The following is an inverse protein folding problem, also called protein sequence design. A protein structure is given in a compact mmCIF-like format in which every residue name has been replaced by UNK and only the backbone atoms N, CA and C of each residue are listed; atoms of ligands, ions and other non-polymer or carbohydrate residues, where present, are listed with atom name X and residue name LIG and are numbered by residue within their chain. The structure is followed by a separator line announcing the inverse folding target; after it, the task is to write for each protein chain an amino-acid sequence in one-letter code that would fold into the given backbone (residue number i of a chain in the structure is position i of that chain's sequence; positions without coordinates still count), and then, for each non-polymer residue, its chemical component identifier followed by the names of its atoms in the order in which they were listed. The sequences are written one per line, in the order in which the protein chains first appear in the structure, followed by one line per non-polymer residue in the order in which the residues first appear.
data_IF_413412388128
#
_entry.id   IF_413412388128
#
_cell.length_a   1.000
_cell.length_b   1.000
_cell.length_c   1.000
_cell.angle_alpha   90.00
_cell.angle_beta   90.00
_cell.angle_gamma   90.00
#
_symmetry.space_group_name_H-M   'P 1'
#
loop_
_entity.id
_entity.type
_entity.pdbx_description
1 polymer ?
#
# COMPACT_ATOMS: atom_id res chain seq x y z
N UNK A 1 -77.36 90.66 0.84
CA UNK A 1 -76.10 89.58 0.10
C UNK A 1 -75.51 89.02 1.18
N UNK A 2 -75.71 87.78 1.64
CA UNK A 2 -75.60 86.44 2.55
C UNK A 2 -74.54 85.90 2.27
N UNK A 3 -73.90 85.17 3.22
CA UNK A 3 -73.12 84.33 3.68
C UNK A 3 -71.90 84.09 4.91
N UNK A 4 -72.63 83.63 5.53
CA UNK A 4 -71.67 82.82 6.82
C UNK A 4 -70.37 82.18 6.04
N UNK A 5 -69.11 82.14 6.99
CA UNK A 5 -68.60 80.73 7.64
C UNK A 5 -67.78 80.72 8.16
N UNK A 6 -67.59 80.23 9.62
CA UNK A 6 -66.10 79.98 10.71
C UNK A 6 -65.41 79.24 10.05
N UNK A 7 -64.08 78.99 10.24
CA UNK A 7 -63.77 78.10 10.19
C UNK A 7 -62.37 78.36 11.61
N UNK A 8 -62.88 77.92 12.89
CA UNK A 8 -61.64 77.38 13.33
C UNK A 8 -60.75 76.41 13.38
N UNK A 9 -59.61 75.67 13.28
CA UNK A 9 -58.80 74.60 12.97
C UNK A 9 -58.27 74.53 14.79
N UNK A 10 -58.52 73.42 15.08
CA UNK A 10 -57.58 72.48 16.01
C UNK A 10 -56.70 71.87 15.23
N UNK A 11 -55.51 72.11 16.23
CA UNK A 11 -54.27 70.51 16.11
C UNK A 11 -53.95 70.68 17.22
N UNK A 12 -53.59 70.05 18.26
CA UNK A 12 -52.44 69.18 18.68
C UNK A 12 -51.98 68.36 17.94
N UNK A 13 -50.90 67.69 17.83
CA UNK A 13 -50.60 66.60 18.51
C UNK A 13 -48.85 66.26 18.39
N UNK A 14 -48.35 65.74 19.39
CA UNK A 14 -46.85 66.34 19.89
C UNK A 14 -46.21 64.86 19.10
N UNK A 15 -44.89 65.56 18.53
CA UNK A 15 -43.63 64.25 18.97
C UNK A 15 -42.58 64.90 18.58
N UNK A 16 -41.70 65.51 19.52
CA UNK A 16 -40.29 65.72 19.85
C UNK A 16 -39.93 64.11 19.83
N UNK A 17 -39.82 63.09 19.39
CA UNK A 17 -39.16 61.73 18.99
C UNK A 17 -37.29 62.22 19.58
N UNK A 18 -37.24 61.92 20.97
CA UNK A 18 -35.62 62.33 21.07
C UNK A 18 -34.59 61.92 20.18
N UNK A 19 -33.98 62.61 18.99
CA UNK A 19 -32.95 62.25 18.04
C UNK A 19 -32.11 61.41 19.04
N UNK A 20 -32.13 60.06 18.50
CA UNK A 20 -31.34 58.83 19.07
C UNK A 20 -29.91 59.50 19.07
N UNK A 21 -29.15 59.60 19.94
CA UNK A 21 -27.72 59.93 20.43
C UNK A 21 -27.04 59.22 18.99
N UNK A 22 -26.82 59.90 17.85
CA UNK A 22 -25.80 58.69 17.19
C UNK A 22 -24.70 58.85 18.27
N UNK A 23 -24.06 57.72 18.43
CA UNK A 23 -22.80 57.08 19.14
C UNK A 23 -21.73 57.63 18.18
N UNK A 24 -21.17 58.47 18.00
CA UNK A 24 -19.61 58.26 17.42
C UNK A 24 -18.83 57.11 17.85
N UNK A 25 -18.10 56.56 16.27
CA UNK A 25 -17.23 55.38 16.68
C UNK A 25 -16.04 56.39 17.08
N UNK A 26 -15.72 55.38 18.42
CA UNK A 26 -14.81 55.99 18.65
C UNK A 26 -12.82 55.65 18.14
N UNK A 27 -11.89 56.26 17.82
CA UNK A 27 -11.02 55.97 17.44
C UNK A 27 -10.36 54.09 17.95
N UNK A 28 -10.55 54.39 19.68
CA UNK A 28 -10.37 53.18 20.21
C UNK A 28 -11.16 51.84 19.80
N UNK A 29 -12.46 51.99 19.28
CA UNK A 29 -13.16 51.15 18.58
C UNK A 29 -12.91 50.39 17.64
N UNK A 30 -12.03 51.10 16.79
CA UNK A 30 -11.85 50.97 15.57
C UNK A 30 -10.12 50.27 15.40
N UNK A 31 -9.67 50.50 16.78
CA UNK A 31 -8.15 49.65 17.02
C UNK A 31 -8.64 48.86 17.57
N UNK A 32 -9.35 48.46 18.85
CA UNK A 32 -9.49 46.87 19.38
C UNK A 32 -10.20 46.22 17.92
N UNK A 33 -10.82 46.65 17.28
CA UNK A 33 -11.47 45.71 15.95
C UNK A 33 -10.30 45.76 15.07
N UNK A 34 -9.31 45.93 14.78
CA UNK A 34 -8.56 46.12 14.06
C UNK A 34 -7.69 44.84 14.88
N UNK A 35 -7.07 45.10 16.13
CA UNK A 35 -6.20 44.06 16.64
C UNK A 35 -6.97 42.47 16.94
N UNK A 36 -8.28 42.63 17.17
CA UNK A 36 -9.01 41.46 17.53
C UNK A 36 -8.60 40.58 15.66
N UNK A 37 -9.38 41.25 14.81
CA UNK A 37 -9.20 40.96 13.46
C UNK A 37 -7.88 40.64 13.02
N UNK A 38 -6.93 40.87 13.82
CA UNK A 38 -5.54 40.77 13.07
C UNK A 38 -4.90 39.38 13.85
N UNK A 39 -5.33 39.07 15.66
CA UNK A 39 -5.32 37.85 16.15
C UNK A 39 -6.42 36.87 15.60
N UNK A 40 -7.39 36.97 15.48
CA UNK A 40 -8.32 35.63 14.67
C UNK A 40 -7.46 35.30 13.17
N UNK A 41 -6.94 36.97 12.29
CA UNK A 41 -6.44 36.23 11.13
C UNK A 41 -5.44 35.22 10.85
N UNK A 42 -4.29 35.70 12.12
CA UNK A 42 -3.50 35.02 12.46
C UNK A 42 -3.70 33.47 13.16
N UNK A 43 -4.68 33.35 14.17
CA UNK A 43 -5.27 32.44 14.29
C UNK A 43 -5.89 31.28 13.36
N UNK A 44 -6.72 31.58 12.03
CA UNK A 44 -6.91 30.97 11.11
C UNK A 44 -6.15 30.48 9.96
N UNK A 45 -5.23 31.54 9.98
CA UNK A 45 -3.81 31.02 9.11
C UNK A 45 -3.21 29.86 9.44
N UNK A 46 -3.23 30.11 10.75
CA UNK A 46 -2.31 29.06 11.21
C UNK A 46 -3.12 27.73 11.56
N UNK A 47 -4.37 27.95 11.82
CA UNK A 47 -5.45 26.91 11.72
C UNK A 47 -5.57 26.30 10.24
N UNK A 48 -5.18 26.61 9.64
CA UNK A 48 -5.71 26.06 7.97
C UNK A 48 -4.22 25.72 7.74
N UNK A 49 -2.82 25.98 7.81
CA UNK A 49 -1.76 25.45 7.92
C UNK A 49 -1.49 24.36 8.50
N UNK A 50 -2.08 24.36 9.37
CA UNK A 50 -1.92 23.12 10.28
C UNK A 50 -2.63 21.76 10.07
N UNK A 51 -3.75 22.30 9.10
CA UNK A 51 -4.89 21.25 8.82
C UNK A 51 -4.26 21.08 7.02
N UNK A 52 -3.60 21.72 6.05
CA UNK A 52 -3.30 21.50 5.07
C UNK A 52 -2.00 20.32 4.76
N UNK A 53 -0.95 20.57 6.36
CA UNK A 53 -0.39 19.66 6.81
C UNK A 53 -0.58 18.57 6.83
N UNK A 54 -1.27 18.14 8.04
CA UNK A 54 -2.05 16.91 8.39
C UNK A 54 -2.56 16.43 7.18
N UNK A 55 -3.69 16.98 6.18
CA UNK A 55 -3.98 16.12 5.24
C UNK A 55 -2.76 15.75 4.38
N UNK A 56 -1.41 16.65 4.30
CA UNK A 56 -0.38 16.48 3.18
C UNK A 56 0.19 14.59 3.74
N UNK A 57 0.33 14.48 5.27
CA UNK A 57 0.91 14.00 5.79
C UNK A 57 -0.23 12.74 5.64
N UNK A 58 -1.46 12.60 6.09
CA UNK A 58 -2.48 11.78 5.94
C UNK A 58 -2.69 10.79 4.50
N UNK A 59 -2.65 11.80 3.75
CA UNK A 59 -2.66 11.67 2.45
C UNK A 59 -1.63 10.57 1.45
N UNK A 60 0.18 10.78 2.35
CA UNK A 60 0.69 10.01 2.33
C UNK A 60 1.07 8.80 2.50
N UNK A 61 0.63 9.13 3.96
CA UNK A 61 0.21 7.22 4.67
C UNK A 61 -0.64 6.38 4.07
N UNK A 62 -1.71 6.79 3.57
CA UNK A 62 -3.04 6.18 2.78
C UNK A 62 -2.28 5.66 1.33
N UNK A 63 -1.67 6.43 0.56
CA UNK A 63 -0.69 6.17 -0.36
C UNK A 63 0.12 5.03 -0.43
N UNK A 64 0.96 4.89 0.73
CA UNK A 64 1.90 3.80 1.50
C UNK A 64 1.14 2.73 1.17
N UNK A 65 0.01 2.89 2.31
CA UNK A 65 -0.55 2.00 2.66
C UNK A 65 -0.95 0.82 1.29
N UNK A 66 -1.69 1.94 0.43
CA UNK A 66 -2.05 1.25 -0.60
C UNK A 66 -1.13 0.61 -1.39
N UNK A 67 -0.09 0.85 -1.48
CA UNK A 67 1.12 0.20 -2.55
C UNK A 67 1.51 -1.02 -1.38
N UNK A 68 1.51 -1.20 -0.04
CA UNK A 68 1.78 -1.97 0.86
C UNK A 68 0.85 -3.54 0.50
N UNK A 69 -0.42 -2.77 0.39
CA UNK A 69 -1.68 -3.36 0.09
C UNK A 69 -1.20 -4.63 -1.29
N UNK A 70 -1.16 -3.83 -2.76
CA UNK A 70 -1.12 -4.07 -3.69
C UNK A 70 0.35 -5.10 -3.99
N UNK A 71 1.58 -4.35 -3.48
CA UNK A 71 2.34 -5.43 -3.63
C UNK A 71 2.12 -6.84 -2.96
N UNK A 72 1.68 -6.98 -1.54
CA UNK A 72 1.03 -8.41 -0.96
C UNK A 72 0.22 -9.22 -1.75
N UNK A 73 -0.91 -8.40 -2.54
CA UNK A 73 -1.68 -8.83 -3.02
C UNK A 73 -1.12 -9.54 -4.52
N UNK A 74 -0.08 -8.84 -4.99
CA UNK A 74 0.50 -9.03 -5.99
C UNK A 74 1.67 -10.30 -5.27
N UNK A 75 2.17 -10.45 -4.41
CA UNK A 75 3.32 -11.61 -4.29
C UNK A 75 2.22 -12.71 -3.83
N UNK A 76 0.96 -12.84 -2.99
CA UNK A 76 0.23 -13.82 -3.02
C UNK A 76 -0.22 -14.06 -4.63
N UNK A 77 -0.69 -14.10 -5.14
CA UNK A 77 -1.24 -14.07 -6.88
C UNK A 77 0.32 -14.96 -7.16
N UNK A 78 1.11 -14.13 -7.06
CA UNK A 78 2.28 -15.03 -7.71
C UNK A 78 2.47 -16.23 -7.09
N UNK A 79 2.45 -16.68 -5.60
CA UNK A 79 3.21 -17.60 -4.59
C UNK A 79 1.76 -18.69 -4.56
N UNK A 80 0.78 -17.97 -5.12
CA UNK A 80 -0.28 -19.20 -4.81
C UNK A 80 -0.53 -19.83 -6.30
N UNK A 81 0.54 -19.45 -7.82
CA UNK A 81 0.58 -19.83 -8.92
C UNK A 81 2.06 -20.18 -9.10
N UNK A 82 2.63 -20.63 -7.84
CA UNK A 82 3.48 -20.90 -8.11
C UNK A 82 3.69 -22.92 -8.58
N UNK A 83 4.71 -23.01 -9.52
CA UNK A 83 5.13 -24.39 -10.03
C UNK A 83 4.93 -25.29 -8.60
N UNK A 84 4.99 -26.71 -9.29
CA UNK A 84 5.14 -27.71 -8.20
C UNK A 84 6.35 -28.18 -8.15
N UNK A 85 6.88 -28.89 -6.71
CA UNK A 85 8.20 -29.62 -6.86
C UNK A 85 8.84 -30.46 -7.83
N UNK A 86 7.84 -30.96 -7.74
CA UNK A 86 8.04 -32.90 -9.12
C UNK A 86 8.34 -32.10 -10.28
N UNK A 87 7.32 -30.70 -10.92
CA UNK A 87 7.71 -30.17 -11.96
C UNK A 87 8.97 -29.99 -12.18
N UNK A 88 9.45 -28.75 -11.73
CA UNK A 88 10.51 -28.49 -11.25
C UNK A 88 12.16 -29.22 -10.94
N UNK A 89 11.74 -30.23 -9.85
CA UNK A 89 13.15 -30.72 -9.20
C UNK A 89 13.25 -29.98 -8.58
N UNK A 90 12.98 -28.89 -7.84
CA UNK A 90 13.43 -28.13 -6.69
C UNK A 90 12.55 -27.50 -6.28
N UNK A 91 12.45 -26.66 -5.06
CA UNK A 91 12.19 -25.25 -4.74
C UNK A 91 11.31 -24.59 -5.70
N UNK A 92 9.84 -24.50 -5.69
CA UNK A 92 9.91 -23.39 -6.69
C UNK A 92 9.73 -21.79 -6.18
N UNK A 93 9.86 -21.67 -4.81
CA UNK A 93 9.98 -20.43 -4.17
C UNK A 93 11.09 -20.35 -3.48
N UNK A 94 12.51 -19.47 -3.34
CA UNK A 94 13.52 -19.54 -3.01
C UNK A 94 13.44 -17.91 -2.30
N UNK A 95 13.91 -18.14 -1.15
CA UNK A 95 14.11 -16.71 -0.45
C UNK A 95 15.77 -16.48 0.23
N UNK A 96 16.08 -15.65 1.00
CA UNK A 96 17.30 -15.38 1.01
C UNK A 96 18.22 -14.07 0.28
N UNK A 97 18.99 -12.95 1.08
CA UNK A 97 19.63 -12.44 0.20
C UNK A 97 19.06 -11.30 -0.28
N UNK A 98 17.89 -10.79 0.93
CA UNK A 98 17.16 -9.51 0.41
C UNK A 98 16.00 -10.01 -1.05
N UNK A 99 15.73 -11.28 -1.31
CA UNK A 99 15.21 -11.78 -2.35
C UNK A 99 14.12 -12.49 -2.08
N UNK A 100 13.06 -12.36 -2.63
CA UNK A 100 11.79 -13.40 -3.13
C UNK A 100 11.90 -14.05 -4.50
N UNK A 101 12.39 -15.09 -4.62
CA UNK A 101 11.97 -15.71 -6.34
C UNK A 101 11.17 -17.03 -6.06
N UNK A 102 10.16 -16.86 -6.87
CA UNK A 102 9.41 -17.45 -7.27
C UNK A 102 9.41 -18.17 -8.70
N UNK A 103 8.98 -19.61 -9.12
CA UNK A 103 8.50 -20.49 -9.95
C UNK A 103 7.17 -20.45 -10.49
N UNK A 104 6.38 -19.63 -11.18
CA UNK A 104 5.30 -19.69 -11.24
C UNK A 104 4.61 -20.15 -12.79
N UNK A 105 3.15 -20.27 -12.75
CA UNK A 105 2.61 -20.96 -14.49
C UNK A 105 2.27 -19.55 -14.14
N UNK A 106 2.18 -19.59 -15.74
CA UNK A 106 1.45 -18.34 -16.53
C UNK A 106 0.50 -19.13 -17.27
N UNK A 107 -0.86 -18.44 -17.32
CA UNK A 107 -1.88 -19.01 -17.82
C UNK A 107 -1.84 -17.93 -19.17
N UNK A 108 -2.25 -18.31 -20.42
CA UNK A 108 -2.50 -17.86 -21.26
C UNK A 108 -3.69 -18.40 -22.07
N UNK A 109 -4.72 -17.60 -22.31
CA UNK A 109 -5.81 -17.90 -23.06
C UNK A 109 -5.65 -18.88 -23.91
N UNK A 110 -6.77 -20.16 -23.94
CA UNK A 110 -6.41 -20.92 -24.87
C UNK A 110 -4.87 -22.27 -24.87
N UNK A 111 -3.84 -21.77 -24.25
CA UNK A 111 -2.81 -22.05 -24.65
C UNK A 111 -2.34 -23.18 -22.57
N UNK A 112 -1.36 -24.10 -23.24
CA UNK A 112 -1.08 -24.72 -22.04
C UNK A 112 -0.30 -23.97 -20.93
N UNK A 113 -0.37 -23.63 -19.31
CA UNK A 113 0.92 -23.35 -19.19
C UNK A 113 1.93 -22.91 -19.29
N UNK A 114 2.71 -21.64 -18.89
CA UNK A 114 4.05 -21.75 -18.88
C UNK A 114 4.72 -21.56 -18.13
N UNK A 115 6.19 -21.46 -17.93
CA UNK A 115 6.84 -21.02 -16.40
C UNK A 115 7.30 -19.87 -16.68
N UNK A 116 7.19 -18.85 -15.62
CA UNK A 116 8.22 -17.70 -15.53
C UNK A 116 9.05 -17.47 -14.35
N UNK A 117 9.58 -16.78 -13.83
CA UNK A 117 10.41 -16.62 -12.83
C UNK A 117 10.10 -15.58 -12.77
N UNK A 118 9.30 -15.28 -11.43
CA UNK A 118 9.28 -13.69 -10.35
C UNK A 118 10.26 -13.52 -9.80
N UNK A 119 11.29 -12.20 -9.41
CA UNK A 119 11.89 -11.77 -8.07
C UNK A 119 11.31 -10.63 -7.87
N UNK A 120 11.18 -10.42 -6.64
CA UNK A 120 11.36 -9.22 -5.51
C UNK A 120 12.23 -8.96 -4.97
N UNK A 121 12.77 -7.73 -5.05
CA UNK A 121 13.81 -7.29 -4.14
C UNK A 121 13.69 -5.87 -4.14
N UNK A 122 14.12 -5.30 -2.91
CA UNK A 122 14.31 -4.30 -2.87
C UNK A 122 16.12 -3.16 -3.47
N UNK A 123 15.22 -2.36 -3.89
CA UNK A 123 16.31 -1.64 -4.86
C UNK A 123 16.05 -0.38 -4.44
N UNK A 124 17.09 1.05 -4.77
CA UNK A 124 16.97 2.28 -4.17
C UNK A 124 15.51 2.86 -3.70
N UNK A 125 15.63 2.32 -2.45
CA UNK A 125 14.24 1.94 -1.43
C UNK A 125 12.94 1.76 -1.85
N UNK A 126 12.93 1.24 -3.01
CA UNK A 126 12.12 0.60 -3.70
C UNK A 126 11.87 -0.93 -3.53
N UNK A 127 10.82 -1.27 -3.57
CA UNK A 127 10.10 -2.51 -3.86
C UNK A 127 9.77 -3.26 -5.39
N UNK A 128 10.82 -3.74 -5.89
CA UNK A 128 10.25 -4.26 -7.90
C UNK A 128 10.08 -5.53 -7.41
N UNK A 129 9.06 -5.59 -9.05
CA UNK A 129 9.02 -7.00 -9.18
C UNK A 129 9.57 -6.96 -10.88
N UNK A 130 10.31 -8.37 -10.57
CA UNK A 130 11.11 -8.64 -12.06
C UNK A 130 10.41 -9.65 -12.76
N UNK A 131 10.36 -10.02 -13.56
CA UNK A 131 9.57 -10.88 -14.42
C UNK A 131 10.05 -11.43 -15.23
N UNK A 132 10.55 -12.64 -15.67
CA UNK A 132 11.09 -13.14 -16.82
C UNK A 132 10.05 -13.50 -18.23
N UNK A 133 11.19 -13.48 -19.33
CA UNK A 133 9.90 -14.36 -20.51
C UNK A 133 9.70 -15.35 -19.95
N UNK A 134 8.76 -16.25 -20.40
CA UNK A 134 8.15 -17.61 -21.21
C UNK A 134 9.63 -18.89 -20.26
N UNK A 135 9.38 -19.27 -19.96
CA UNK A 135 10.58 -20.54 -19.55
C UNK A 135 9.66 -21.63 -20.24
N UNK A 136 10.56 -22.16 -21.72
CA UNK A 136 10.10 -23.20 -22.43
C UNK A 136 11.17 -24.55 -22.18
N UNK A 137 12.56 -24.45 -21.79
CA UNK A 137 13.52 -25.08 -21.62
C UNK A 137 13.97 -25.01 -20.07
N UNK A 138 14.73 -26.34 -19.39
CA UNK A 138 15.29 -26.47 -18.28
C UNK A 138 16.58 -25.29 -18.59
N UNK A 139 17.00 -25.86 -19.61
CA UNK A 139 18.69 -24.53 -19.32
C UNK A 139 18.12 -23.36 -19.18
N UNK A 140 17.06 -22.90 -19.79
CA UNK A 140 16.34 -21.24 -19.48
C UNK A 140 16.18 -21.27 -18.04
N UNK A 141 15.21 -22.06 -17.72
CA UNK A 141 14.90 -22.12 -16.06
C UNK A 141 16.22 -21.63 -15.45
N UNK A 142 17.57 -22.75 -15.53
CA UNK A 142 18.71 -22.74 -14.98
C UNK A 142 19.31 -21.41 -14.90
N UNK A 143 19.19 -20.61 -16.09
CA UNK A 143 19.81 -19.35 -16.28
C UNK A 143 19.09 -18.07 -15.50
N UNK A 144 17.64 -18.33 -15.92
CA UNK A 144 16.76 -17.31 -15.35
C UNK A 144 16.88 -17.26 -13.68
N UNK A 145 16.87 -18.58 -12.66
CA UNK A 145 16.86 -18.47 -11.42
C UNK A 145 18.49 -18.04 -10.94
N UNK A 146 19.58 -18.30 -11.35
CA UNK A 146 20.84 -18.96 -10.88
C UNK A 146 21.57 -17.58 -11.40
N UNK A 147 21.47 -16.76 -12.74
CA UNK A 147 21.90 -15.23 -13.27
C UNK A 147 21.20 -14.24 -12.59
N UNK A 148 21.93 -13.22 -13.17
CA UNK A 148 21.32 -11.71 -13.18
C UNK A 148 19.64 -11.89 -14.30
N UNK A 149 19.08 -10.90 -13.70
CA UNK A 149 17.52 -10.39 -14.52
C UNK A 149 18.49 -9.71 -16.05
N UNK A 150 17.90 -10.30 -16.51
CA UNK A 150 18.59 -9.98 -18.50
C UNK A 150 17.37 -8.26 -18.62
N UNK A 151 17.76 -8.32 -19.75
CA UNK A 151 17.71 -6.89 -20.22
C UNK A 151 15.67 -6.69 -20.74
N UNK A 152 15.20 -8.15 -20.96
CA UNK A 152 13.97 -8.34 -21.58
C UNK A 152 13.54 -9.10 -20.02
N UNK A 153 13.65 -8.83 -19.20
CA UNK A 153 12.77 -9.10 -18.04
C UNK A 153 11.99 -7.90 -17.73
N UNK A 154 10.39 -7.41 -17.55
CA UNK A 154 9.97 -7.35 -17.19
C UNK A 154 9.74 -6.33 -15.29
N UNK A 155 10.38 -5.13 -15.53
CA UNK A 155 10.65 -4.65 -14.01
C UNK A 155 9.73 -3.53 -13.67
N UNK A 156 8.99 -3.59 -12.30
CA UNK A 156 8.12 -2.34 -11.76
C UNK A 156 8.04 -2.36 -10.52
N UNK A 157 8.22 -1.51 -10.42
CA UNK A 157 8.08 -0.63 -8.97
C UNK A 157 6.80 -0.99 -8.26
N UNK A 158 6.71 -1.33 -7.34
CA UNK A 158 5.48 -1.90 -6.45
C UNK A 158 5.11 -0.64 -5.29
N UNK A 159 6.57 -0.70 -4.44
CA UNK A 159 6.37 -0.24 -3.25
C UNK A 159 7.93 1.13 -2.93
N UNK A 160 7.26 1.92 -2.62
CA UNK A 160 8.32 3.27 -2.34
C UNK A 160 8.79 3.74 -0.78
N UNK A 161 10.14 3.82 -0.81
CA UNK A 161 10.24 4.49 0.75
C UNK A 161 10.57 3.25 1.19
N UNK A 162 11.35 2.18 0.80
CA UNK A 162 11.35 0.62 1.74
C UNK A 162 13.05 0.90 2.21
N UNK A 163 13.48 0.65 3.57
CA UNK A 163 14.32 0.78 4.07
C UNK A 163 15.06 -0.92 4.14
N UNK A 164 13.88 -1.91 4.41
CA UNK A 164 13.85 -3.07 4.93
C UNK A 164 13.00 -4.14 3.63
N UNK A 165 13.82 -5.16 3.13
CA UNK A 165 13.01 -6.11 2.96
C UNK A 165 13.83 -7.44 3.22
N UNK A 166 12.97 -8.73 3.60
CA UNK A 166 13.48 -9.79 3.92
C UNK A 166 12.27 -10.76 3.73
N UNK A 167 12.73 -11.98 3.50
CA UNK A 167 11.78 -13.13 3.04
C UNK A 167 12.53 -14.41 3.57
N UNK A 168 11.41 -15.27 4.04
CA UNK A 168 11.25 -16.55 5.11
C UNK A 168 10.57 -17.53 4.12
N UNK A 169 10.85 -18.73 4.29
CA UNK A 169 10.19 -20.10 3.54
C UNK A 169 10.03 -20.37 4.68
N UNK A 170 8.67 -20.84 5.20
CA UNK A 170 8.33 -22.38 5.96
C UNK A 170 8.05 -23.31 5.06
N UNK A 171 9.15 -24.30 5.82
CA UNK A 171 9.40 -25.37 5.67
C UNK A 171 8.85 -26.65 6.57
N UNK A 172 8.18 -27.35 6.01
CA UNK A 172 7.56 -28.81 6.97
C UNK A 172 8.46 -29.04 7.51
N UNK A 173 8.27 -29.71 8.64
CA UNK A 173 8.85 -30.04 10.38
C UNK A 173 10.06 -28.72 10.63
N UNK A 174 10.75 -28.06 10.06
CA UNK A 174 11.21 -26.75 10.23
C UNK A 174 11.05 -25.32 10.64
N UNK A 175 9.88 -25.26 9.79
CA UNK A 175 9.61 -23.95 10.31
C UNK A 175 9.85 -22.67 9.17
N UNK A 176 9.96 -21.63 9.77
CA UNK A 176 10.64 -20.43 8.62
C UNK A 176 12.15 -20.59 8.52
N UNK A 177 12.55 -20.44 7.74
CA UNK A 177 14.15 -20.71 7.53
C UNK A 177 13.94 -19.55 6.22
N UNK A 178 15.51 -19.09 5.93
CA UNK A 178 16.21 -18.33 4.92
C UNK A 178 17.20 -19.63 4.12
N UNK A 179 17.51 -20.56 4.77
CA UNK A 179 18.78 -21.65 4.45
C UNK A 179 17.83 -22.37 3.25
N UNK A 180 17.84 -22.46 2.32
CA UNK A 180 17.42 -22.93 1.35
C UNK A 180 18.12 -24.56 1.05
N UNK A 181 19.00 -24.81 1.57
CA UNK A 181 19.41 -26.07 1.69
C UNK A 181 18.41 -27.24 2.52
N UNK A 182 17.59 -26.58 3.63
CA UNK A 182 16.33 -27.03 4.16
C UNK A 182 15.82 -27.85 3.24
N UNK A 183 15.02 -26.59 2.48
CA UNK A 183 13.76 -26.82 2.08
C UNK A 183 14.41 -28.20 0.26
N UNK A 184 15.52 -27.68 0.48
CA UNK A 184 16.20 -28.91 -0.78
C UNK A 184 16.32 -30.42 -0.19
N UNK A 185 16.55 -30.89 1.10
CA UNK A 185 16.75 -31.89 2.18
C UNK A 185 15.43 -32.49 2.17
N UNK A 186 13.91 -31.51 2.42
CA UNK A 186 12.70 -31.54 2.59
C UNK A 186 12.41 -32.22 1.48
N UNK A 187 12.37 -31.87 0.30
CA UNK A 187 12.22 -31.94 -1.01
C UNK A 187 12.92 -33.58 -1.64
N UNK A 188 13.62 -33.75 -1.08
CA UNK A 188 14.79 -34.79 -1.21
C UNK A 188 14.08 -35.78 -0.22
N UNK A 189 13.73 -35.61 0.99
CA UNK A 189 12.64 -36.42 1.88
C UNK A 189 11.53 -36.63 1.00
N UNK A 190 10.80 -36.05 0.74
CA UNK A 190 9.51 -35.84 -0.23
C UNK A 190 9.28 -36.50 -1.14
N UNK A 191 10.26 -37.11 -2.09
CA UNK A 191 10.56 -37.49 -2.90
C UNK A 191 11.23 -39.07 -2.93
N UNK A 192 11.27 -39.52 -1.69
CA UNK A 192 11.81 -40.74 -1.07
C UNK A 192 10.79 -41.29 -0.42
N UNK A 193 9.55 -40.61 0.00
CA UNK A 193 8.65 -41.09 0.85
C UNK A 193 7.91 -41.93 0.54
N UNK A 194 7.26 -43.33 0.99
CA UNK A 194 6.40 -44.29 -0.03
C UNK A 194 5.03 -43.72 0.04
N UNK A 195 4.45 -43.29 -1.55
CA UNK A 195 3.55 -42.68 -2.13
C UNK A 195 2.39 -43.42 -1.15
N UNK A 196 2.36 -43.08 -0.09
CA UNK A 196 0.66 -43.57 1.17
C UNK A 196 -0.24 -42.32 0.41
N UNK A 197 -0.16 -42.19 -0.69
CA UNK A 197 -1.81 -41.43 -1.15
C UNK A 197 -2.99 -42.51 -0.95
N UNK A 198 -3.92 -41.94 -0.15
CA UNK A 198 -5.01 -42.27 -0.05
C UNK A 198 -5.80 -43.11 -1.28
N UNK A 199 -5.55 -42.06 -2.38
CA UNK A 199 -5.55 -42.10 -4.04
C UNK A 199 -4.26 -42.14 -5.05
N UNK A 200 -3.65 -43.03 -5.47
CA UNK A 200 -2.32 -42.68 -5.22
C UNK A 200 -2.17 -41.96 -6.84
N UNK A 201 -2.90 -40.80 -7.13
CA UNK A 201 -2.54 -39.16 -8.06
C UNK A 201 -2.73 -38.15 -7.56
N UNK A 202 -2.59 -37.98 -6.59
CA UNK A 202 -1.86 -36.38 -5.99
C UNK A 202 -0.92 -35.90 -5.78
N UNK A 203 -0.64 -34.47 -6.37
CA UNK A 203 0.57 -33.55 -6.30
C UNK A 203 1.81 -34.44 -5.47
N UNK A 204 3.00 -34.49 -5.30
CA UNK A 204 3.60 -34.73 -4.50
C UNK A 204 3.62 -33.48 -3.59
N UNK A 205 4.00 -33.79 -2.24
CA UNK A 205 3.84 -32.73 -0.84
C UNK A 205 5.04 -30.95 -1.29
N UNK A 206 4.64 -30.41 -0.98
CA UNK A 206 6.07 -29.34 -1.39
C UNK A 206 6.99 -29.01 -0.25
N UNK A 207 8.03 -29.23 -0.67
CA UNK A 207 9.21 -28.45 0.18
C UNK A 207 8.62 -27.05 0.98
N UNK A 208 8.10 -26.34 0.17
CA UNK A 208 8.04 -25.40 0.77
C UNK A 208 6.27 -24.48 0.51
N UNK A 209 5.70 -24.36 2.16
CA UNK A 209 4.13 -24.21 1.71
C UNK A 209 3.99 -22.85 2.06
N UNK A 210 4.86 -22.44 2.66
CA UNK A 210 4.54 -21.12 3.13
C UNK A 210 5.71 -19.84 2.73
N UNK A 211 5.52 -18.74 2.69
CA UNK A 211 6.71 -17.44 2.84
C UNK A 211 5.93 -16.71 3.45
N UNK A 212 7.08 -15.87 4.44
CA UNK A 212 6.62 -14.74 5.42
C UNK A 212 7.92 -13.77 4.25
N UNK A 213 6.97 -12.61 4.68
CA UNK A 213 7.66 -11.31 3.65
C UNK A 213 7.62 -10.20 4.82
N UNK A 214 8.66 -9.48 5.25
CA UNK A 214 8.50 -8.56 5.73
C UNK A 214 9.24 -7.37 4.99
N UNK A 215 8.75 -6.28 4.81
CA UNK A 215 8.42 -4.76 5.17
C UNK A 215 9.34 -3.88 5.74
N UNK A 216 10.11 -2.92 5.46
CA UNK A 216 10.16 -1.70 6.45
C UNK A 216 10.19 -0.72 5.89
N UNK A 217 9.11 0.31 5.82
CA UNK A 217 8.88 1.71 5.49
C UNK A 217 9.68 2.84 6.44
N UNK A 218 10.17 3.48 5.63
CA UNK A 218 10.75 4.91 6.15
C UNK A 218 10.00 5.62 7.09
N UNK A 219 10.36 5.75 8.36
CA UNK A 219 9.28 6.32 9.21
C UNK A 219 8.26 5.46 9.76
N UNK A 220 8.02 4.49 9.44
CA UNK A 220 7.37 3.63 9.91
C UNK A 220 7.72 2.75 10.92
N UNK A 221 6.75 2.28 12.60
CA UNK A 221 7.47 2.39 13.66
C UNK A 221 7.65 1.20 13.96
N UNK A 222 7.39 0.14 13.12
CA UNK A 222 7.57 -1.32 13.10
C UNK A 222 7.41 -2.00 11.44
N UNK A 223 8.20 -2.73 10.98
CA UNK A 223 7.93 -3.79 9.96
C UNK A 223 6.78 -4.37 10.16
N UNK A 224 6.21 -4.61 8.19
CA UNK A 224 5.00 -5.18 8.37
C UNK A 224 5.44 -6.40 7.75
N UNK A 225 4.78 -7.46 8.23
CA UNK A 225 5.16 -8.94 7.86
C UNK A 225 3.98 -9.74 7.15
N UNK A 226 3.84 -10.20 6.07
CA UNK A 226 3.26 -10.86 6.01
C UNK A 226 3.23 -12.19 5.33
N UNK A 227 2.38 -13.16 6.14
CA UNK A 227 2.65 -14.92 5.79
C UNK A 227 0.96 -14.89 4.35
N UNK A 228 2.50 -15.45 3.52
CA UNK A 228 1.50 -16.49 2.36
C UNK A 228 1.84 -17.96 2.08
N UNK A 229 0.39 -18.19 1.93
CA UNK A 229 0.29 -19.71 1.36
C UNK A 229 1.02 -19.84 -0.06
N UNK A 230 1.95 -21.28 -0.47
CA UNK A 230 2.10 -21.42 -1.41
C UNK A 230 1.04 -22.92 -2.48
N UNK A 231 0.70 -22.15 -3.55
CA UNK A 231 0.33 -23.48 -4.68
C UNK A 231 -1.00 -23.59 -4.04
N UNK A 232 -1.90 -22.64 -2.97
CA UNK A 232 -3.10 -22.76 -2.68
C UNK A 232 -4.05 -21.73 -3.71
#
# INVERSE_FOLDING_TARGET
MNRDARYSYPTGYPSGRPFGRQSGFTLIEMLVAIALLAVVAVLSYRGLDAMVRSRATLTAHMSSERAMSQLFAQMSVDVRNAASDDELGQPPVRVGGGMLQIVRHLRLAGGAPRLQVVRYRAVDRRVIREISPTISTIGQLRTALNGPAGDNWYSLALADQVEGFSSQAWVPEHGFTSDMGIARDELNADAKAPTILPDGNGPLPRSVTGVAVEVRLHGAPAPIRRVLLVGE
#
